data_IF_178143941426
#
_entry.id   IF_178143941426
#
_cell.length_a   1.000
_cell.length_b   1.000
_cell.length_c   1.000
_cell.angle_alpha   90.00
_cell.angle_beta   90.00
_cell.angle_gamma   90.00
#
_symmetry.space_group_name_H-M   'P 1'
#
loop_
_entity.id
_entity.type
_entity.pdbx_description
1 polymer ?
#
# COMPACT_ATOMS: atom_id res chain seq x y z
N UNK A 1 12.20 25.26 4.89
CA UNK A 1 11.74 24.26 3.80
C UNK A 1 12.00 24.80 2.89
N UNK A 2 13.00 24.22 2.16
CA UNK A 2 13.42 24.22 0.32
C UNK A 2 12.60 23.67 -0.28
N UNK A 3 11.63 24.17 -1.10
CA UNK A 3 10.98 23.45 -2.18
C UNK A 3 11.55 23.23 -3.42
N UNK A 4 11.36 22.00 -3.80
CA UNK A 4 11.93 21.63 -5.13
C UNK A 4 11.41 22.34 -6.22
N UNK A 5 11.90 22.82 -7.15
CA UNK A 5 11.55 23.23 -7.92
C UNK A 5 11.56 22.11 -9.19
N UNK A 6 10.09 22.36 -10.08
CA UNK A 6 10.04 20.84 -10.91
C UNK A 6 9.82 21.75 -12.13
N UNK A 7 9.69 21.39 -13.47
CA UNK A 7 9.68 21.95 -14.56
C UNK A 7 7.96 21.30 -15.29
N UNK A 8 7.18 21.56 -15.58
CA UNK A 8 6.04 21.55 -16.08
C UNK A 8 6.03 20.74 -17.57
N UNK A 9 5.61 19.54 -17.48
CA UNK A 9 5.18 18.44 -18.37
C UNK A 9 4.85 18.94 -19.75
N UNK A 10 3.63 20.18 -19.45
CA UNK A 10 3.32 20.86 -20.81
C UNK A 10 3.77 21.85 -21.03
N UNK A 11 4.19 22.76 -21.10
CA UNK A 11 4.93 23.63 -21.08
C UNK A 11 6.59 23.91 -21.01
N UNK A 12 6.85 23.22 -20.05
CA UNK A 12 8.50 23.26 -19.75
C UNK A 12 8.66 24.74 -18.28
N UNK A 13 8.01 25.74 -18.26
CA UNK A 13 8.22 26.52 -17.35
C UNK A 13 8.13 25.99 -15.53
N UNK A 14 8.85 27.07 -15.20
CA UNK A 14 9.29 26.35 -13.52
C UNK A 14 8.34 26.19 -12.92
N UNK A 15 7.88 25.90 -11.60
CA UNK A 15 7.22 25.27 -11.11
C UNK A 15 7.13 25.14 -9.35
N UNK A 16 6.87 25.09 -8.31
CA UNK A 16 6.75 24.26 -7.55
C UNK A 16 6.69 22.67 -7.44
N UNK A 17 7.36 22.30 -6.94
CA UNK A 17 6.69 20.25 -6.37
C UNK A 17 5.37 20.23 -6.09
N UNK A 18 4.84 21.58 -5.47
CA UNK A 18 3.07 20.95 -5.03
C UNK A 18 2.12 21.76 -5.48
N UNK A 19 2.88 22.80 -6.69
CA UNK A 19 1.78 23.37 -7.30
C UNK A 19 0.52 22.22 -8.40
N UNK A 20 -0.66 22.47 -7.51
CA UNK A 20 -1.67 21.65 -8.11
C UNK A 20 -1.66 22.02 -9.89
N UNK A 21 -1.25 23.52 -10.62
CA UNK A 21 -1.64 23.87 -12.02
C UNK A 21 -0.29 24.43 -12.18
N UNK A 22 -0.23 24.20 -12.95
CA UNK A 22 1.24 24.95 -14.09
C UNK A 22 0.34 26.66 -14.10
N UNK A 23 1.26 27.76 -13.18
CA UNK A 23 1.10 29.25 -13.14
C UNK A 23 1.16 29.97 -14.82
N UNK A 24 2.18 28.99 -15.36
CA UNK A 24 2.42 29.64 -16.76
C UNK A 24 1.39 29.10 -17.79
N UNK A 25 0.44 27.90 -18.03
CA UNK A 25 -0.58 27.19 -18.84
C UNK A 25 -1.87 26.44 -18.73
N UNK A 26 -1.57 26.97 -16.97
CA UNK A 26 -2.88 25.95 -16.40
C UNK A 26 -3.01 24.82 -16.08
N UNK A 27 -2.03 23.60 -16.94
CA UNK A 27 -2.24 22.38 -16.98
C UNK A 27 -2.19 22.16 -15.87
N UNK A 28 -3.20 21.21 -15.35
CA UNK A 28 -3.27 20.20 -13.77
C UNK A 28 -1.73 19.55 -13.70
N UNK A 29 -1.17 19.53 -13.00
CA UNK A 29 0.24 18.80 -12.64
C UNK A 29 -0.09 18.17 -11.73
N UNK A 30 0.14 16.75 -12.47
CA UNK A 30 -0.04 15.96 -10.92
C UNK A 30 1.11 16.16 -10.02
N UNK A 31 1.12 15.72 -8.91
CA UNK A 31 2.04 16.39 -8.13
C UNK A 31 2.76 15.16 -8.45
N UNK A 32 4.32 16.11 -8.71
CA UNK A 32 5.79 14.87 -8.43
C UNK A 32 5.85 15.15 -6.91
N UNK A 33 4.69 14.86 -5.66
CA UNK A 33 4.45 14.44 -4.85
C UNK A 33 4.59 13.68 -4.30
N UNK A 34 5.36 12.45 -4.33
CA UNK A 34 5.72 11.33 -3.35
C UNK A 34 4.60 9.98 -3.72
N UNK A 35 4.16 9.84 -4.90
CA UNK A 35 3.47 8.73 -5.73
C UNK A 35 4.87 7.83 -6.45
N UNK A 36 4.81 7.06 -6.18
CA UNK A 36 6.33 6.12 -7.07
C UNK A 36 5.48 6.13 -8.91
N UNK A 37 4.43 7.32 -9.01
CA UNK A 37 4.07 6.17 -10.71
C UNK A 37 3.37 5.39 -10.61
N UNK A 38 3.79 4.11 -9.98
CA UNK A 38 3.33 2.72 -10.38
C UNK A 38 2.30 2.41 -10.33
N UNK A 39 1.42 2.43 -11.43
CA UNK A 39 -0.10 1.87 -11.37
C UNK A 39 -0.64 0.51 -10.46
N UNK A 40 -1.08 0.49 -9.74
CA UNK A 40 -1.67 -0.40 -8.93
C UNK A 40 -2.52 -1.52 -9.53
N UNK A 41 -1.73 -2.68 -10.61
CA UNK A 41 -2.51 -3.59 -11.05
C UNK A 41 -2.38 -4.82 -10.04
N UNK A 42 -2.65 -5.98 -9.96
CA UNK A 42 -2.60 -6.77 -9.73
C UNK A 42 -1.20 -7.34 -9.58
N UNK A 43 -0.21 -7.43 -10.55
CA UNK A 43 1.06 -7.77 -10.43
C UNK A 43 1.87 -7.11 -10.03
N UNK A 44 1.67 -5.52 -10.16
CA UNK A 44 2.69 -4.77 -9.81
C UNK A 44 2.34 -4.38 -8.31
N UNK A 45 1.58 -4.49 -7.79
CA UNK A 45 0.66 -4.47 -6.12
C UNK A 45 1.94 -5.91 -5.70
N UNK A 46 1.09 -6.86 -6.07
CA UNK A 46 2.63 -8.14 -5.63
C UNK A 46 3.56 -7.79 -5.56
N UNK A 47 3.94 -7.74 -6.87
CA UNK A 47 5.45 -7.55 -6.40
C UNK A 47 6.16 -6.25 -5.61
N UNK A 48 5.38 -4.97 -5.96
CA UNK A 48 5.51 -4.11 -4.55
C UNK A 48 5.89 -4.34 -3.02
N UNK A 49 4.71 -5.15 -2.54
CA UNK A 49 4.79 -6.09 -1.81
C UNK A 49 5.63 -6.79 -1.48
N UNK A 50 6.60 -7.23 -1.99
CA UNK A 50 7.72 -9.02 -2.13
C UNK A 50 8.92 -7.55 -2.22
N UNK A 51 8.74 -6.86 -2.88
CA UNK A 51 10.21 -5.61 -2.66
C UNK A 51 10.36 -4.87 -1.72
N UNK A 52 8.63 -4.41 -0.88
CA UNK A 52 8.63 -3.68 0.38
C UNK A 52 8.58 -4.81 1.72
N UNK A 53 9.40 -6.18 1.44
CA UNK A 53 9.17 -7.21 2.18
C UNK A 53 9.37 -7.12 3.78
N UNK A 54 10.64 -5.86 4.12
CA UNK A 54 10.40 -5.65 5.54
C UNK A 54 10.47 -3.94 5.82
N UNK A 55 9.89 -3.19 4.88
CA UNK A 55 9.65 -2.21 4.91
C UNK A 55 8.32 -1.43 5.53
N UNK A 56 8.42 -0.73 6.59
CA UNK A 56 7.14 -0.78 7.28
C UNK A 56 7.03 0.72 7.53
N UNK A 57 7.91 1.46 6.66
CA UNK A 57 7.87 2.91 6.27
C UNK A 57 7.14 3.57 5.02
N UNK A 58 6.82 4.42 5.21
CA UNK A 58 5.02 4.69 4.35
C UNK A 58 4.07 4.95 4.05
N UNK A 59 3.61 5.24 3.05
CA UNK A 59 1.91 4.43 2.87
C UNK A 59 1.90 3.96 2.11
N UNK A 60 0.92 2.83 2.01
CA UNK A 60 0.14 1.77 0.87
C UNK A 60 -1.52 1.96 0.88
N UNK A 61 -1.84 2.72 -0.57
CA UNK A 61 -2.78 2.59 -1.02
C UNK A 61 -3.83 1.45 -0.97
N UNK A 62 -4.97 1.36 -0.93
CA UNK A 62 -6.27 0.64 -0.93
C UNK A 62 -5.69 -0.41 -1.97
N UNK A 63 -5.83 -0.01 -3.29
CA UNK A 63 -5.08 -0.95 -4.31
C UNK A 63 -4.11 -1.83 -4.15
N UNK A 64 -2.73 -1.18 -3.81
CA UNK A 64 -2.02 -2.41 -3.26
C UNK A 64 -2.37 -3.53 -1.87
N UNK A 65 -2.75 -3.04 -1.27
CA UNK A 65 -3.05 -4.08 0.19
C UNK A 65 -4.22 -5.12 -0.36
N UNK A 66 -5.61 -4.53 -1.26
CA UNK A 66 -5.99 -5.33 -1.38
C UNK A 66 -6.14 -6.66 -2.76
N UNK A 67 -5.03 -6.02 -3.40
CA UNK A 67 -4.25 -7.19 -4.86
C UNK A 67 -3.77 -8.14 -3.89
N UNK A 68 -3.03 -7.43 -2.98
CA UNK A 68 -1.63 -8.75 -2.22
C UNK A 68 -2.36 -9.29 -1.16
N UNK A 69 -3.76 -8.72 -0.59
CA UNK A 69 -4.70 -9.93 0.04
C UNK A 69 -5.37 -11.14 -0.69
N UNK A 70 -5.64 -10.62 -1.97
CA UNK A 70 -6.49 -11.32 -2.95
C UNK A 70 -5.51 -12.33 -3.19
N UNK A 71 -3.97 -11.95 -3.41
CA UNK A 71 -3.41 -12.68 -4.08
C UNK A 71 -2.83 -13.94 -2.66
N UNK A 72 -2.42 -13.46 -1.17
CA UNK A 72 -2.08 -14.47 -0.44
C UNK A 72 -3.90 -15.48 -0.20
N UNK A 73 -4.77 -14.79 -0.12
CA UNK A 73 -5.78 -15.33 -0.14
C UNK A 73 -6.15 -16.75 -1.21
N UNK A 74 -5.66 -16.37 -2.21
CA UNK A 74 -6.07 -17.70 -4.00
C UNK A 74 -5.00 -18.77 -3.10
N UNK A 75 -3.74 -18.62 -3.24
CA UNK A 75 -2.41 -19.13 -2.79
C UNK A 75 -3.16 -20.14 -1.81
N UNK A 76 -3.50 -19.61 -0.26
CA UNK A 76 -3.70 -20.26 0.90
C UNK A 76 -5.01 -20.97 0.32
N UNK A 77 -5.89 -21.07 -0.40
CA UNK A 77 -7.18 -21.60 -0.26
C UNK A 77 -6.06 -23.18 -1.46
N UNK A 78 -5.66 -22.70 -2.49
CA UNK A 78 -4.89 -23.54 -3.14
C UNK A 78 -4.12 -24.62 -2.64
N UNK A 79 -3.13 -24.17 -1.88
CA UNK A 79 -2.36 -24.98 -0.97
C UNK A 79 -3.21 -26.08 0.05
N UNK A 80 -3.97 -25.02 1.00
CA UNK A 80 -4.85 -26.08 1.93
C UNK A 80 -5.52 -27.32 0.96
N UNK A 81 -6.73 -26.98 -0.52
CA UNK A 81 -6.87 -27.62 -0.96
C UNK A 81 -5.87 -28.86 -1.82
N UNK A 82 -4.69 -28.89 -1.70
CA UNK A 82 -3.75 -29.57 -1.80
C UNK A 82 -2.87 -30.39 -0.92
N UNK A 83 -2.72 -29.93 -0.04
CA UNK A 83 -2.73 -30.17 1.64
C UNK A 83 -3.32 -31.41 1.99
N UNK A 84 -4.83 -31.14 1.65
CA UNK A 84 -5.68 -32.27 2.28
C UNK A 84 -5.58 -33.97 1.28
N UNK A 85 -4.66 -33.42 -0.01
CA UNK A 85 -4.91 -34.54 -0.58
C UNK A 85 -3.31 -35.33 -0.63
N UNK A 86 -2.63 -34.18 -0.30
CA UNK A 86 -1.03 -34.87 -0.48
C UNK A 86 0.05 -34.53 0.37
N UNK A 87 0.16 -35.07 1.54
CA UNK A 87 0.56 -35.30 2.72
C UNK A 87 2.54 -33.97 2.67
N UNK A 88 2.72 -34.15 1.52
CA UNK A 88 3.87 -33.55 1.18
C UNK A 88 3.53 -31.98 1.16
N UNK A 89 2.34 -31.81 0.29
CA UNK A 89 1.95 -29.87 0.57
C UNK A 89 1.68 -29.78 1.39
N UNK A 90 1.65 -30.08 2.80
CA UNK A 90 1.39 -29.59 4.15
C UNK A 90 2.89 -28.59 4.09
N UNK A 91 3.89 -29.11 3.95
CA UNK A 91 5.60 -28.08 4.07
C UNK A 91 5.37 -27.29 3.57
N UNK A 92 4.48 -27.38 2.33
CA UNK A 92 4.83 -26.08 1.71
C UNK A 92 3.31 -24.97 1.51
N UNK A 93 2.44 -25.80 2.29
CA UNK A 93 1.86 -24.85 2.14
C UNK A 93 1.92 -24.11 4.09
N UNK A 94 2.60 -24.67 4.64
CA UNK A 94 3.28 -24.01 6.28
C UNK A 94 4.73 -22.89 5.52
N UNK A 95 5.37 -23.23 4.58
CA UNK A 95 6.42 -22.69 4.24
C UNK A 95 6.12 -21.13 3.97
N UNK A 96 5.31 -21.33 2.64
CA UNK A 96 4.12 -20.32 2.19
C UNK A 96 4.04 -19.26 3.37
N UNK A 97 2.76 -19.65 4.28
CA UNK A 97 2.23 -19.41 5.44
C UNK A 97 3.71 -18.09 6.17
N UNK A 98 4.90 -18.79 6.64
CA UNK A 98 5.62 -18.19 7.34
C UNK A 98 6.27 -17.12 6.08
N UNK A 99 6.70 -17.75 4.75
CA UNK A 99 7.20 -16.49 4.19
C UNK A 99 6.15 -15.22 3.58
N UNK A 100 4.77 -15.18 3.91
CA UNK A 100 3.93 -14.09 3.86
C UNK A 100 4.10 -13.49 5.08
N UNK A 101 3.99 -13.48 6.10
CA UNK A 101 3.80 -13.32 7.47
C UNK A 101 4.60 -12.07 7.41
N UNK A 102 5.69 -11.65 7.00
CA UNK A 102 6.04 -10.47 7.32
C UNK A 102 5.73 -9.22 6.26
N UNK A 103 5.51 -9.83 4.90
CA UNK A 103 5.19 -8.75 3.95
C UNK A 103 3.42 -8.07 4.19
N UNK A 104 2.77 -9.27 4.70
CA UNK A 104 1.57 -9.43 5.27
C UNK A 104 1.80 -8.25 5.96
N UNK A 105 2.41 -7.77 7.19
CA UNK A 105 2.31 -6.91 8.49
C UNK A 105 2.78 -6.11 7.72
N UNK A 106 3.78 -5.68 7.18
CA UNK A 106 4.52 -4.42 6.40
C UNK A 106 3.40 -3.87 6.04
N UNK A 107 2.51 -4.68 4.87
CA UNK A 107 1.65 -3.75 3.98
C UNK A 107 0.49 -3.56 4.72
N UNK A 108 0.20 -4.19 6.09
CA UNK A 108 -1.14 -3.36 6.95
C UNK A 108 -0.54 -2.41 7.34
N UNK A 109 0.81 -2.23 8.02
CA UNK A 109 1.19 -1.03 8.90
C UNK A 109 1.31 -0.25 7.46
N UNK A 110 1.90 -0.01 6.58
CA UNK A 110 1.88 0.79 5.71
C UNK A 110 0.43 1.24 5.15
N UNK A 111 -0.56 0.43 5.27
CA UNK A 111 -1.32 0.99 4.96
C UNK A 111 -2.45 1.36 6.17
N UNK A 112 -2.07 1.80 7.74
CA UNK A 112 -2.54 2.24 8.76
C UNK A 112 -1.81 3.88 8.56
N UNK A 113 -0.93 4.12 8.31
CA UNK A 113 0.20 5.01 7.66
C UNK A 113 -1.05 5.58 6.59
N UNK A 114 -1.20 5.04 6.07
CA UNK A 114 -2.07 5.92 4.75
C UNK A 114 -3.13 6.40 5.49
N UNK A 115 -3.51 6.30 6.63
CA UNK A 115 -4.83 6.44 7.38
C UNK A 115 -4.10 7.70 8.50
N UNK A 116 -3.37 7.97 8.42
CA UNK A 116 -2.59 8.41 9.63
C UNK A 116 -2.26 7.95 10.72
N UNK A 117 -2.56 6.81 11.05
CA UNK A 117 -2.68 5.61 12.40
C UNK A 117 -1.27 5.16 12.30
N UNK A 118 -0.72 5.52 13.25
CA UNK A 118 0.59 4.24 13.92
C UNK A 118 0.14 2.86 13.08
N UNK A 119 1.51 2.34 13.31
CA UNK A 119 1.24 0.63 12.84
C UNK A 119 0.97 0.08 13.94
N UNK A 120 1.56 0.30 15.07
CA UNK A 120 0.70 0.13 16.56
C UNK A 120 -0.48 -0.40 17.03
N UNK A 121 -1.42 0.71 15.76
CA UNK A 121 -2.94 -0.04 15.58
C UNK A 121 -3.18 -1.38 15.09
N UNK A 122 -2.50 -1.77 14.67
CA UNK A 122 -2.61 -2.89 14.33
C UNK A 122 -3.08 -4.10 15.29
N UNK A 123 -2.06 -4.45 16.52
CA UNK A 123 -2.62 -5.17 18.06
C UNK A 123 -3.89 -4.89 18.60
N UNK A 124 -4.53 -4.07 17.80
CA UNK A 124 -6.16 -3.75 17.87
C UNK A 124 -6.74 -5.16 17.85
N UNK A 125 -6.06 -6.03 16.75
CA UNK A 125 -6.91 -7.63 16.29
C UNK A 125 -7.04 -8.42 17.49
N UNK A 126 -6.23 -8.13 18.36
CA UNK A 126 -5.97 -9.40 19.58
C UNK A 126 -7.33 -8.83 20.70
N UNK A 127 -8.08 -8.01 20.31
CA UNK A 127 -9.69 -7.69 21.00
C UNK A 127 -10.67 -8.48 19.37
N UNK A 128 -11.17 -9.30 19.87
CA UNK A 128 -11.97 -10.52 19.23
C UNK A 128 -13.25 -10.02 18.69
N UNK A 129 -13.31 -10.03 17.65
CA UNK A 129 -14.68 -9.59 16.92
C UNK A 129 -14.49 -7.57 16.66
N UNK A 130 -14.10 -6.66 17.57
CA UNK A 130 -14.30 -5.35 17.51
C UNK A 130 -12.90 -5.40 16.97
N UNK A 131 -12.41 -5.85 17.13
CA UNK A 131 -10.88 -5.42 16.60
C UNK A 131 -10.13 -5.45 14.84
N UNK A 132 -11.10 -6.82 14.75
CA UNK A 132 -11.00 -7.01 13.06
C UNK A 132 -11.77 -6.23 12.71
N UNK A 133 -13.52 -5.80 13.36
CA UNK A 133 -14.27 -5.29 12.44
C UNK A 133 -13.54 -3.61 12.22
N UNK A 134 -13.24 -2.94 13.32
CA UNK A 134 -12.38 -1.55 13.21
C UNK A 134 -11.07 -1.85 12.06
N UNK A 135 -10.22 -2.47 12.28
CA UNK A 135 -9.17 -2.87 11.24
C UNK A 135 -9.72 -2.53 9.66
N UNK A 136 -10.78 -3.70 9.77
CA UNK A 136 -11.78 -3.80 8.32
C UNK A 136 -12.04 -2.65 7.73
N UNK A 137 -13.08 -1.85 8.53
CA UNK A 137 -13.01 -0.71 8.18
C UNK A 137 -11.91 0.70 8.01
N UNK A 138 -11.03 0.67 8.55
CA UNK A 138 -9.79 1.23 8.27
C UNK A 138 -8.98 0.75 7.20
N UNK A 139 -8.79 -0.66 6.70
CA UNK A 139 -8.21 -0.96 5.82
C UNK A 139 -9.42 -0.63 4.21
N UNK A 140 -10.80 -0.67 4.33
CA UNK A 140 -11.44 0.19 3.36
C UNK A 140 -11.83 1.17 3.43
N UNK A 141 -11.83 2.24 4.39
CA UNK A 141 -11.66 3.78 4.31
C UNK A 141 -10.41 4.32 3.09
N UNK A 142 -10.61 5.60 2.68
CA UNK A 142 -9.63 6.30 1.90
C UNK A 142 -8.54 6.43 2.56
N UNK A 143 -7.36 7.04 2.14
CA UNK A 143 -6.43 7.34 2.80
C UNK A 143 -6.49 8.90 3.06
N UNK A 144 -5.81 9.36 3.96
CA UNK A 144 -5.49 10.97 4.07
C UNK A 144 -4.74 11.79 2.63
N UNK A 145 -5.69 12.49 2.26
CA UNK A 145 -5.32 13.44 1.03
C UNK A 145 -4.57 14.19 1.23
N UNK A 146 -3.28 14.02 0.76
CA UNK A 146 -2.18 15.07 0.67
C UNK A 146 -0.89 14.60 1.39
N UNK A 147 0.14 15.26 1.88
CA UNK A 147 1.66 14.54 3.24
C UNK A 147 0.50 14.27 4.37
N UNK A 148 0.66 13.65 5.12
CA UNK A 148 0.53 13.30 6.61
C UNK A 148 1.99 13.05 7.33
N UNK A 149 1.98 12.13 8.36
CA UNK A 149 3.14 12.13 9.32
C UNK A 149 4.17 11.07 8.97
N UNK A 150 3.42 10.48 7.70
CA UNK A 150 4.36 9.02 7.18
C UNK A 150 4.61 9.08 5.78
N UNK A 151 4.28 10.56 5.18
CA UNK A 151 5.07 10.84 3.80
C UNK A 151 4.17 10.99 2.81
N UNK A 152 4.29 11.46 1.71
CA UNK A 152 3.60 11.98 0.87
C UNK A 152 2.58 11.30 0.49
N UNK A 153 1.56 12.04 0.05
CA UNK A 153 0.70 10.83 -0.78
C UNK A 153 0.75 9.89 -2.06
N UNK A 154 0.57 8.99 -1.90
CA UNK A 154 0.58 7.64 -3.01
C UNK A 154 -0.39 8.10 -4.29
N UNK A 155 0.12 8.34 -5.13
CA UNK A 155 -0.94 9.25 -6.42
C UNK A 155 -1.19 7.87 -7.18
N UNK A 156 -1.87 7.02 -6.40
CA UNK A 156 -2.35 5.90 -6.90
C UNK A 156 -3.88 6.32 -7.25
N UNK A 157 -4.49 6.57 -8.24
CA UNK A 157 -5.85 6.60 -8.36
C UNK A 157 -6.19 5.88 -7.58
N UNK A 158 -7.52 5.82 -6.74
CA UNK A 158 -8.54 4.90 -6.36
C UNK A 158 -9.81 4.71 -6.88
#
# INVERSE_FOLDING_TARGET
>A
MSGEMVFCRSCGGRLHSFAAACPHCGAPQRFAGGGDGIPRTFGTSIGLCFSKYVTFSGRAPRAEFWWFMLFVMVVEIVLAGLSAKIEAAVYLYGLFCLAVVLPNISVMVRRLHDRDRSGWWYWIILIPFVGAVILLIWFCSRGTRGPNSYGPENGAVD
#
